data_IF_631814574370
#
_entry.id   IF_631814574370
#
_cell.length_a   1.000
_cell.length_b   1.000
_cell.length_c   1.000
_cell.angle_alpha   90.00
_cell.angle_beta   90.00
_cell.angle_gamma   90.00
#
_symmetry.space_group_name_H-M   'P 1'
#
loop_
_entity.id
_entity.type
_entity.pdbx_description
1 polymer ?
#
# COMPACT_ATOMS: atom_id res chain seq x y z
N UNK A 1 -31.45 -8.25 -15.37
CA UNK A 1 -31.34 -6.36 -14.67
C UNK A 1 -29.59 -6.00 -14.90
N UNK A 2 -29.24 -5.19 -15.85
CA UNK A 2 -27.74 -5.18 -15.86
C UNK A 2 -27.62 -4.22 -15.10
N UNK A 3 -26.91 -4.55 -13.69
CA UNK A 3 -26.64 -3.57 -12.37
C UNK A 3 -25.83 -2.10 -12.84
N UNK A 4 -24.93 -2.83 -13.92
CA UNK A 4 -23.83 -1.65 -13.78
C UNK A 4 -24.53 -0.56 -15.10
N UNK A 5 -24.19 0.84 -14.72
CA UNK A 5 -24.37 1.99 -15.50
C UNK A 5 -23.41 1.61 -16.98
N UNK A 6 -23.98 2.19 -18.39
CA UNK A 6 -23.28 2.33 -19.00
C UNK A 6 -22.00 3.40 -18.88
N UNK A 7 -20.97 3.07 -19.61
CA UNK A 7 -19.76 3.70 -20.19
C UNK A 7 -20.35 5.89 -20.69
N UNK A 8 -20.15 6.69 -19.63
CA UNK A 8 -19.70 8.05 -20.56
C UNK A 8 -18.90 9.07 -20.28
N UNK A 9 -18.41 10.14 -21.19
CA UNK A 9 -17.45 10.66 -21.25
C UNK A 9 -17.23 11.49 -19.90
N UNK A 10 -18.54 12.05 -20.02
CA UNK A 10 -18.76 12.58 -18.43
C UNK A 10 -18.45 11.85 -17.09
N UNK A 11 -18.74 10.69 -17.16
CA UNK A 11 -18.01 9.72 -16.15
C UNK A 11 -17.16 9.47 -15.68
N UNK A 12 -16.47 9.61 -16.68
CA UNK A 12 -14.69 9.38 -16.78
C UNK A 12 -13.91 10.48 -16.03
N UNK A 13 -14.86 11.69 -16.49
CA UNK A 13 -13.87 13.07 -16.19
C UNK A 13 -14.27 13.33 -14.38
N UNK A 14 -15.67 12.90 -13.87
CA UNK A 14 -16.17 12.58 -12.66
C UNK A 14 -15.30 12.06 -11.77
N UNK A 15 -15.02 10.91 -12.12
CA UNK A 15 -14.46 9.89 -11.72
C UNK A 15 -13.28 10.50 -11.39
N UNK A 16 -11.93 10.98 -12.12
CA UNK A 16 -10.55 11.52 -11.89
C UNK A 16 -10.91 12.49 -10.93
N UNK A 17 -11.89 13.68 -11.16
CA UNK A 17 -12.24 14.46 -10.27
C UNK A 17 -12.53 14.13 -8.86
N UNK A 18 -13.50 12.77 -8.51
CA UNK A 18 -13.20 12.25 -7.38
C UNK A 18 -11.88 11.77 -6.75
N UNK A 19 -11.34 11.00 -7.56
CA UNK A 19 -10.09 10.35 -7.18
C UNK A 19 -9.18 11.45 -6.77
N UNK A 20 -9.03 12.66 -7.39
CA UNK A 20 -8.18 13.80 -7.15
C UNK A 20 -8.64 14.31 -5.83
N UNK A 21 -10.03 14.41 -5.59
CA UNK A 21 -10.58 14.90 -4.26
C UNK A 21 -10.39 13.98 -3.21
N UNK A 22 -10.61 12.76 -3.21
CA UNK A 22 -9.78 11.48 -2.35
C UNK A 22 -8.33 11.63 -2.00
N UNK A 23 -7.63 11.75 -2.72
CA UNK A 23 -6.25 11.41 -3.21
C UNK A 23 -5.91 13.27 -1.94
N UNK A 24 -6.35 14.13 -2.41
CA UNK A 24 -5.73 15.55 -1.42
C UNK A 24 -6.04 15.63 -0.19
N UNK A 25 -7.48 14.73 0.16
CA UNK A 25 -8.44 15.17 1.38
C UNK A 25 -7.45 13.68 2.26
N UNK A 26 -7.13 13.07 1.76
CA UNK A 26 -5.81 11.63 2.46
C UNK A 26 -4.75 12.30 2.77
N UNK A 27 -4.53 13.08 2.28
CA UNK A 27 -3.09 13.86 1.82
C UNK A 27 -3.11 14.70 2.77
N UNK A 28 -4.21 15.77 3.14
CA UNK A 28 -4.52 16.85 4.33
C UNK A 28 -4.57 16.07 5.71
N UNK A 29 -4.94 15.05 5.74
CA UNK A 29 -5.21 14.25 6.79
C UNK A 29 -3.99 14.30 7.56
N UNK A 30 -4.37 13.55 9.12
CA UNK A 30 -3.30 13.04 10.13
C UNK A 30 -3.48 11.59 9.18
N UNK A 31 -2.57 10.76 9.41
CA UNK A 31 -2.13 9.65 8.33
C UNK A 31 -1.92 8.61 9.87
N UNK A 32 -1.58 8.56 11.23
CA UNK A 32 -1.24 7.54 11.55
C UNK A 32 -1.69 8.07 13.17
N UNK A 33 -2.02 7.76 14.40
CA UNK A 33 -2.27 8.74 15.25
C UNK A 33 -1.99 7.50 16.53
N UNK A 34 -1.07 8.20 17.40
CA UNK A 34 -0.73 6.73 18.93
C UNK A 34 -0.78 8.02 19.75
N UNK A 35 -1.85 6.65 20.93
CA UNK A 35 -2.35 7.95 21.86
C UNK A 35 -1.66 6.56 22.97
N UNK A 36 -1.26 7.53 24.09
CA UNK A 36 -0.71 6.87 25.13
C UNK A 36 -1.53 7.13 27.03
N UNK A 37 -1.88 6.39 27.27
CA UNK A 37 -2.88 6.94 28.67
C UNK A 37 -2.27 5.71 29.18
N UNK A 38 -1.49 6.22 30.56
CA UNK A 38 -0.51 5.72 31.96
C UNK A 38 -1.47 6.28 32.87
N UNK A 39 -1.49 5.11 33.80
CA UNK A 39 -1.36 5.42 35.16
C UNK A 39 0.08 4.64 36.38
N UNK A 40 0.29 5.28 37.05
CA UNK A 40 1.31 5.20 38.00
C UNK A 40 0.37 5.32 39.65
N UNK A 41 0.62 4.07 40.52
CA UNK A 41 0.12 3.54 41.68
C UNK A 41 1.68 3.98 42.00
N UNK A 42 1.39 4.49 43.33
CA UNK A 42 2.10 4.11 44.79
C UNK A 42 1.73 4.07 45.94
N UNK A 43 1.74 3.12 46.61
CA UNK A 43 0.67 3.38 47.97
C UNK A 43 -0.76 3.68 47.26
N UNK A 44 -0.99 4.22 48.73
CA UNK A 44 -2.04 4.97 48.94
C UNK A 44 -2.37 6.87 48.93
N UNK A 45 -2.32 6.99 47.94
CA UNK A 45 -3.58 8.24 47.52
C UNK A 45 -3.44 7.64 45.87
N UNK A 46 -4.59 8.76 45.27
CA UNK A 46 -4.66 8.60 44.06
C UNK A 46 -3.83 8.89 43.12
N UNK A 47 -3.72 7.51 42.04
CA UNK A 47 -2.77 7.75 41.01
C UNK A 47 -2.46 8.92 40.19
N UNK A 48 -0.78 9.03 39.62
CA UNK A 48 -0.42 9.63 38.43
C UNK A 48 -1.39 9.37 37.47
N UNK A 49 -1.77 10.40 36.09
CA UNK A 49 -2.52 10.11 34.67
C UNK A 49 -1.22 10.73 33.97
N UNK A 50 -0.92 9.74 33.05
CA UNK A 50 0.11 10.59 32.10
C UNK A 50 -0.48 10.17 30.57
N UNK A 51 -0.99 11.01 29.83
CA UNK A 51 -1.51 11.17 28.52
C UNK A 51 -0.19 11.92 27.70
N UNK A 52 0.00 10.82 26.27
CA UNK A 52 0.74 11.01 25.69
C UNK A 52 -0.12 11.10 24.19
N UNK A 53 0.00 12.04 23.02
CA UNK A 53 -0.94 12.26 21.67
C UNK A 53 0.16 12.16 20.43
N UNK A 54 0.59 11.41 19.96
CA UNK A 54 1.45 11.65 18.75
C UNK A 54 0.39 11.53 17.51
N UNK A 55 0.63 12.41 16.78
CA UNK A 55 -0.33 12.66 15.04
C UNK A 55 1.19 13.00 14.02
N UNK A 56 0.97 11.96 13.01
CA UNK A 56 2.08 12.04 12.35
C UNK A 56 0.98 12.43 10.91
N UNK A 57 1.19 13.73 10.29
CA UNK A 57 0.54 13.98 8.88
C UNK A 57 1.95 13.78 8.01
N UNK A 58 1.70 14.72 6.92
CA UNK A 58 2.11 15.04 5.71
C UNK A 58 3.46 15.79 5.60
N UNK A 59 3.68 16.74 6.36
CA UNK A 59 4.67 17.65 6.63
C UNK A 59 5.34 17.45 8.42
N UNK A 60 4.46 17.46 9.48
CA UNK A 60 5.18 17.13 10.71
C UNK A 60 4.93 15.90 11.43
N UNK A 61 5.68 15.91 12.69
CA UNK A 61 4.81 14.36 13.86
C UNK A 61 4.73 15.69 15.34
N UNK A 62 3.19 15.45 15.21
CA UNK A 62 2.72 16.38 16.75
C UNK A 62 2.57 15.75 17.66
N UNK A 63 3.25 15.94 18.58
CA UNK A 63 3.40 15.48 20.36
C UNK A 63 2.78 16.64 20.83
N UNK A 64 1.90 15.68 21.76
CA UNK A 64 1.62 16.48 23.09
C UNK A 64 1.88 15.64 24.04
N UNK A 65 1.79 16.23 25.14
CA UNK A 65 2.27 15.16 26.83
C UNK A 65 1.83 15.90 27.52
N UNK A 66 0.74 15.58 28.35
CA UNK A 66 -0.21 15.89 29.94
C UNK A 66 0.07 14.77 30.80
N UNK A 67 0.34 15.66 31.97
CA UNK A 67 1.03 14.83 33.09
C UNK A 67 0.00 15.22 34.09
N UNK A 68 -0.83 14.54 34.78
CA UNK A 68 -1.94 14.84 36.08
C UNK A 68 -1.72 14.24 37.60
N UNK A 69 -1.91 14.88 38.59
CA UNK A 69 -1.73 14.10 39.80
C UNK A 69 -0.32 14.11 39.92
N UNK A 70 0.79 14.59 39.26
CA UNK A 70 2.33 14.27 39.23
C UNK A 70 3.42 14.61 40.39
N UNK A 71 2.29 14.69 41.35
CA UNK A 71 3.30 14.87 42.66
C UNK A 71 3.84 13.54 42.85
N UNK A 72 3.32 12.36 43.44
CA UNK A 72 3.85 10.91 43.80
C UNK A 72 4.84 10.69 42.77
N UNK A 73 4.69 10.38 41.23
CA UNK A 73 5.39 10.29 40.31
C UNK A 73 6.68 10.84 40.14
N UNK A 74 7.21 12.32 40.85
CA UNK A 74 8.22 13.37 40.73
C UNK A 74 8.95 12.40 41.83
N UNK A 75 8.22 12.50 43.11
CA UNK A 75 8.87 12.25 44.58
C UNK A 75 9.28 10.85 44.31
N UNK A 76 9.16 9.71 43.62
CA UNK A 76 9.65 9.14 43.41
C UNK A 76 10.28 8.85 42.35
N UNK A 77 10.48 9.49 41.25
CA UNK A 77 11.23 9.71 40.80
C UNK A 77 12.91 10.47 40.88
N UNK A 78 12.53 10.92 42.50
CA UNK A 78 14.00 11.73 42.70
C UNK A 78 14.34 10.87 43.97
N UNK A 79 13.46 9.88 44.54
CA UNK A 79 13.89 9.57 45.96
C UNK A 79 14.65 7.92 45.30
N UNK A 80 13.88 7.74 44.47
CA UNK A 80 14.53 5.95 44.03
C UNK A 80 15.87 6.20 43.88
N UNK A 81 16.98 5.68 44.69
CA UNK A 81 18.57 5.59 44.87
C UNK A 81 18.38 4.36 43.56
N UNK A 82 19.41 4.84 42.84
CA UNK A 82 20.01 4.21 41.43
C UNK A 82 20.77 3.43 42.08
N UNK A 83 21.37 2.28 42.72
CA UNK A 83 22.03 1.57 43.14
C UNK A 83 22.79 0.53 41.94
N UNK A 84 23.63 0.77 41.18
CA UNK A 84 24.23 0.29 39.89
C UNK A 84 25.15 -1.19 41.02
N UNK A 85 25.65 -1.05 41.63
CA UNK A 85 26.58 -1.77 42.28
C UNK A 85 26.79 -3.15 42.26
N UNK A 86 25.27 -3.82 42.16
CA UNK A 86 24.87 -5.36 41.92
C UNK A 86 25.68 -5.90 40.90
N UNK A 87 25.76 -5.15 39.39
CA UNK A 87 26.40 -5.37 38.58
C UNK A 87 27.71 -5.85 38.19
N UNK A 88 28.29 -5.57 39.20
CA UNK A 88 30.08 -5.89 39.54
C UNK A 88 30.29 -7.59 40.05
N UNK A 89 29.51 -8.41 39.47
CA UNK A 89 29.69 -9.90 39.98
C UNK A 89 30.10 -10.68 38.53
N UNK A 90 30.44 -10.17 37.63
CA UNK A 90 30.94 -10.82 36.35
C UNK A 90 32.16 -10.16 35.42
N UNK A 91 33.24 -9.23 35.86
CA UNK A 91 34.46 -9.67 35.07
C UNK A 91 35.70 -9.44 36.39
N UNK A 92 35.98 -10.16 37.10
CA UNK A 92 38.00 -10.14 37.17
C UNK A 92 38.55 -10.72 36.71
N UNK A 93 39.24 -10.19 35.65
CA UNK A 93 40.18 -10.31 35.21
C UNK A 93 40.66 -8.78 34.26
N UNK A 94 41.17 -7.92 34.66
CA UNK A 94 42.53 -7.37 34.33
C UNK A 94 43.50 -5.83 35.05
N UNK A 95 44.56 -5.88 35.70
CA UNK A 95 45.82 -4.93 35.62
C UNK A 95 45.31 -3.78 35.95
N UNK A 96 45.42 -3.19 37.02
CA UNK A 96 46.16 -1.57 36.73
C UNK A 96 46.34 -1.18 35.71
N UNK A 97 46.31 0.24 35.61
CA UNK A 97 47.27 1.17 35.46
C UNK A 97 46.14 2.56 35.74
N UNK A 98 46.79 3.36 36.76
CA UNK A 98 46.95 4.68 37.27
C UNK A 98 47.31 5.61 35.57
N UNK A 99 46.62 6.64 35.26
CA UNK A 99 46.88 7.96 35.06
C UNK A 99 46.08 8.81 35.30
N UNK A 100 46.60 9.92 36.27
CA UNK A 100 46.16 11.24 36.22
C UNK A 100 46.18 11.92 35.15
N UNK A 101 45.62 13.13 34.46
CA UNK A 101 45.77 14.36 34.10
C UNK A 101 44.23 15.18 34.30
N UNK A 102 43.73 15.89 35.19
CA UNK A 102 43.54 17.51 34.82
C UNK A 102 42.57 17.96 33.77
N UNK A 103 41.74 19.24 33.87
CA UNK A 103 41.27 20.06 33.02
C UNK A 103 42.19 20.53 31.99
N UNK A 104 41.17 20.60 30.46
CA UNK A 104 41.65 21.73 29.59
C UNK A 104 40.44 21.36 28.61
N UNK A 105 39.57 22.86 28.81
CA UNK A 105 38.84 22.99 27.94
C UNK A 105 39.93 23.79 26.58
N UNK A 106 39.46 23.15 25.67
CA UNK A 106 39.86 23.69 24.70
C UNK A 106 38.68 23.64 23.35
N UNK A 107 37.95 24.76 23.03
CA UNK A 107 37.04 24.90 21.66
C UNK A 107 38.06 24.24 20.24
N UNK A 108 36.84 22.91 20.17
CA UNK A 108 37.12 22.73 18.63
C UNK A 108 35.99 22.72 18.18
N UNK A 109 35.57 23.69 17.56
CA UNK A 109 34.69 24.27 16.09
C UNK A 109 35.66 23.23 15.45
N UNK A 110 35.24 22.26 14.90
CA UNK A 110 35.52 21.22 13.80
C UNK A 110 34.49 20.75 12.92
N UNK A 111 33.96 21.21 12.03
CA UNK A 111 33.25 20.37 11.22
C UNK A 111 32.98 19.07 11.46
N UNK A 112 32.24 18.78 11.92
CA UNK A 112 31.43 17.73 12.03
C UNK A 112 30.57 17.57 10.61
N UNK A 113 31.20 16.69 9.76
CA UNK A 113 30.11 15.96 8.52
C UNK A 113 29.05 16.16 9.09
N UNK A 114 27.66 16.45 8.38
CA UNK A 114 26.96 16.28 8.95
C UNK A 114 26.66 15.01 7.98
N UNK A 115 26.94 13.86 8.50
CA UNK A 115 26.08 12.37 8.43
C UNK A 115 24.81 12.51 8.50
N UNK A 116 24.42 12.38 6.79
CA UNK A 116 23.11 12.38 6.27
C UNK A 116 22.55 11.66 7.21
N UNK A 117 21.51 11.89 8.68
CA UNK A 117 20.84 11.16 9.12
C UNK A 117 19.51 10.61 8.32
N UNK A 118 19.49 9.61 8.00
CA UNK A 118 18.21 9.09 6.94
C UNK A 118 17.07 9.62 7.59
N UNK A 119 16.14 10.79 7.18
CA UNK A 119 15.15 10.94 7.88
C UNK A 119 14.01 9.71 7.32
N UNK A 120 13.77 9.14 7.49
CA UNK A 120 12.83 7.56 7.32
C UNK A 120 11.59 8.22 7.14
N UNK A 121 10.96 9.24 8.08
CA UNK A 121 10.00 9.77 8.45
C UNK A 121 9.51 10.39 6.92
N UNK A 122 10.81 11.17 6.60
CA UNK A 122 10.33 12.17 5.22
C UNK A 122 10.73 11.34 3.88
N UNK A 123 11.02 10.23 4.22
CA UNK A 123 11.32 9.12 2.87
C UNK A 123 9.87 8.89 2.67
N UNK A 124 9.38 8.22 3.54
CA UNK A 124 7.95 7.87 3.96
C UNK A 124 6.84 8.86 2.92
N UNK A 125 6.60 9.97 3.76
CA UNK A 125 6.28 10.84 3.39
C UNK A 125 6.57 11.72 1.78
N UNK A 126 7.43 11.61 1.54
CA UNK A 126 8.10 11.39 -0.41
C UNK A 126 7.09 10.66 -0.96
N UNK A 127 7.25 9.05 -0.67
CA UNK A 127 6.64 8.05 -0.91
C UNK A 127 5.12 7.82 -1.70
N UNK A 128 4.42 8.53 -0.42
CA UNK A 128 3.25 8.67 -0.37
C UNK A 128 2.90 9.39 -1.49
N UNK A 129 3.51 11.09 -1.80
CA UNK A 129 2.97 12.04 -2.39
C UNK A 129 3.41 11.13 -4.14
N UNK A 130 4.52 10.12 -4.10
CA UNK A 130 4.94 9.86 -5.18
C UNK A 130 3.89 9.05 -5.90
N UNK A 131 3.13 7.60 -4.77
CA UNK A 131 2.26 7.04 -5.72
C UNK A 131 1.09 7.71 -5.31
N UNK A 132 0.80 8.28 -4.78
CA UNK A 132 -0.28 9.63 -5.00
C UNK A 132 -0.63 9.89 -6.62
N UNK A 133 0.75 10.22 -6.80
CA UNK A 133 1.03 10.68 -8.41
C UNK A 133 0.78 9.96 -9.45
N UNK A 134 1.63 8.59 -9.34
CA UNK A 134 1.18 7.54 -10.12
C UNK A 134 -0.35 6.97 -9.89
N UNK A 135 -1.01 6.73 -8.88
CA UNK A 135 -2.77 6.46 -8.71
C UNK A 135 -3.32 7.67 -9.69
N UNK A 136 -2.90 8.52 -9.29
CA UNK A 136 -4.11 9.80 -10.63
C UNK A 136 -3.40 9.46 -12.02
N UNK A 137 -1.97 9.77 -12.32
CA UNK A 137 -1.92 8.93 -13.80
C UNK A 137 -2.52 7.86 -14.46
N UNK A 138 -2.73 6.84 -13.08
CA UNK A 138 -3.28 5.24 -13.73
C UNK A 138 -4.21 5.62 -14.05
N UNK A 139 -5.09 6.71 -13.58
CA UNK A 139 -6.59 6.84 -13.91
C UNK A 139 -6.56 7.45 -15.12
N UNK A 140 -5.50 8.70 -15.28
CA UNK A 140 -5.48 8.94 -16.80
C UNK A 140 -5.24 8.41 -18.14
N UNK A 141 -4.38 7.73 -18.16
CA UNK A 141 -4.04 6.04 -18.90
C UNK A 141 -5.50 5.85 -19.21
N UNK A 142 -6.16 5.07 -18.38
CA UNK A 142 -7.59 4.39 -18.37
C UNK A 142 -8.57 5.77 -19.29
N UNK A 143 -8.66 6.82 -19.88
CA UNK A 143 -8.99 8.18 -20.26
C UNK A 143 -8.38 7.78 -22.09
N UNK A 144 -7.46 7.71 -21.92
CA UNK A 144 -6.78 6.89 -23.33
C UNK A 144 -6.37 5.75 -23.53
N UNK A 145 -7.16 4.89 -23.07
CA UNK A 145 -7.40 3.74 -23.06
C UNK A 145 -6.18 2.49 -23.38
N UNK A 146 -5.41 2.74 -22.99
CA UNK A 146 -4.29 2.20 -22.92
C UNK A 146 -4.49 0.62 -22.11
N UNK A 147 -3.53 -0.34 -23.33
CA UNK A 147 -3.82 -1.91 -23.08
C UNK A 147 -4.14 -2.54 -21.61
N UNK A 148 -2.56 -1.97 -20.56
CA UNK A 148 -3.08 -2.38 -19.26
C UNK A 148 -3.34 -1.44 -18.40
N UNK A 149 -4.22 -0.48 -18.77
CA UNK A 149 -4.41 0.63 -17.55
C UNK A 149 -5.38 0.12 -16.62
N UNK A 150 -5.88 -0.83 -16.43
CA UNK A 150 -6.97 -1.42 -15.34
C UNK A 150 -5.78 -2.33 -14.59
N UNK A 151 -4.91 -2.95 -14.77
CA UNK A 151 -3.94 -3.54 -13.97
C UNK A 151 -2.97 -2.28 -13.51
N UNK A 152 -2.76 -1.41 -13.89
CA UNK A 152 -1.63 -0.57 -13.15
C UNK A 152 -2.84 0.45 -12.13
N UNK A 153 -3.86 0.81 -12.54
CA UNK A 153 -4.73 1.15 -11.79
C UNK A 153 -4.98 0.58 -10.47
N UNK A 154 -5.35 -0.91 -10.48
CA UNK A 154 -5.22 -2.06 -9.36
C UNK A 154 -3.89 -1.76 -8.45
N UNK A 155 -3.00 -1.76 -8.93
CA UNK A 155 -1.62 -1.85 -8.74
C UNK A 155 -0.90 -0.34 -8.03
N UNK A 156 -1.80 0.71 -8.16
CA UNK A 156 -0.92 1.76 -8.24
C UNK A 156 -2.23 1.89 -6.62
N UNK A 157 -3.52 1.44 -6.63
CA UNK A 157 -4.28 1.78 -5.59
C UNK A 157 -3.94 0.69 -4.37
N UNK A 158 -3.38 -0.15 -4.51
CA UNK A 158 -2.89 -1.10 -3.64
C UNK A 158 -1.16 -0.91 -3.26
N UNK A 159 -0.69 -0.33 -4.07
CA UNK A 159 0.71 0.12 -3.57
C UNK A 159 0.57 1.61 -2.32
N UNK A 160 -0.47 1.99 -2.94
CA UNK A 160 -1.26 3.49 -2.56
C UNK A 160 -1.54 3.36 -0.71
N UNK A 161 -2.32 2.27 -0.58
CA UNK A 161 -2.93 1.03 0.81
C UNK A 161 -1.89 0.73 1.42
N UNK A 162 -0.86 0.14 0.69
CA UNK A 162 0.42 -0.54 1.70
C UNK A 162 1.33 0.46 2.13
N UNK A 163 1.69 1.72 1.81
CA UNK A 163 2.19 2.74 2.48
C UNK A 163 1.68 3.06 3.62
N UNK A 164 0.21 3.41 3.67
CA UNK A 164 -0.73 3.61 4.74
C UNK A 164 -0.82 2.25 5.93
N UNK A 165 -0.64 1.28 5.24
CA UNK A 165 -0.73 -0.12 6.36
C UNK A 165 0.45 -0.70 6.82
N UNK A 166 1.25 -0.05 6.34
CA UNK A 166 2.83 -0.87 6.77
C UNK A 166 3.48 -0.13 6.41
N UNK A 167 4.17 1.31 5.56
CA UNK A 167 5.38 2.07 5.31
C UNK A 167 5.00 3.32 6.76
N UNK A 168 4.26 3.73 6.84
CA UNK A 168 3.75 4.88 7.94
C UNK A 168 3.60 4.10 9.20
N UNK A 169 3.53 3.35 9.71
CA UNK A 169 3.93 2.77 10.87
C UNK A 169 4.87 2.29 11.55
N UNK A 170 5.50 1.69 10.07
CA UNK A 170 6.79 0.86 10.19
C UNK A 170 7.79 1.82 10.26
N UNK A 171 8.18 3.02 9.40
CA UNK A 171 8.56 4.11 9.74
C UNK A 171 8.77 4.89 10.43
N UNK A 172 7.80 4.79 10.98
CA UNK A 172 7.55 5.93 12.64
C UNK A 172 8.30 5.01 13.78
N UNK A 173 8.34 4.02 13.86
CA UNK A 173 8.59 3.20 14.55
C UNK A 173 9.96 2.94 14.95
N UNK A 174 10.53 2.90 13.23
CA UNK A 174 11.93 2.91 13.02
C UNK A 174 12.46 4.25 13.39
N UNK A 175 12.27 4.95 12.87
CA UNK A 175 12.87 6.23 13.42
C UNK A 175 12.89 6.46 14.86
N UNK A 176 11.73 6.43 15.85
CA UNK A 176 11.60 6.39 17.12
C UNK A 176 12.74 5.14 17.99
N UNK A 177 13.16 4.05 17.14
CA UNK A 177 14.11 3.58 17.57
C UNK A 177 15.85 4.13 17.46
N UNK A 178 15.60 4.53 16.22
CA UNK A 178 17.30 5.09 15.70
C UNK A 178 17.20 6.36 16.58
N UNK A 179 16.53 7.07 16.53
CA UNK A 179 16.99 8.02 17.99
C UNK A 179 17.62 7.52 19.37
N UNK A 180 17.88 6.65 19.50
CA UNK A 180 18.33 5.96 20.63
C UNK A 180 19.38 5.01 20.30
N UNK A 181 20.18 5.58 18.91
CA UNK A 181 21.27 4.50 19.32
C UNK A 181 22.14 5.92 19.07
N UNK A 182 22.17 7.20 19.46
CA UNK A 182 23.57 7.97 19.39
C UNK A 182 24.58 7.86 20.77
N UNK A 183 24.14 7.67 21.88
CA UNK A 183 24.93 7.40 22.89
C UNK A 183 25.87 5.78 22.60
N UNK A 184 26.79 5.95 21.79
CA UNK A 184 27.90 5.04 21.30
C UNK A 184 28.30 3.54 22.62
N UNK A 185 27.60 2.66 22.20
CA UNK A 185 28.65 1.90 22.47
C UNK A 185 27.25 0.29 22.30
N UNK A 186 27.49 -0.89 21.54
CA UNK A 186 27.03 -2.06 21.52
C UNK A 186 25.34 -1.87 20.44
N UNK A 187 25.39 -2.94 19.09
CA UNK A 187 24.10 -3.08 18.61
C UNK A 187 24.06 -4.50 19.48
N UNK A 188 23.03 -4.50 19.90
CA UNK A 188 21.95 -5.29 19.80
C UNK A 188 20.30 -5.02 20.46
N UNK A 189 19.63 -5.07 20.00
CA UNK A 189 17.88 -5.03 20.75
C UNK A 189 17.31 -3.73 20.77
N UNK A 190 16.61 -3.46 20.14
CA UNK A 190 15.75 -2.33 19.67
C UNK A 190 14.70 -1.91 20.76
N UNK A 191 14.13 -1.22 21.93
CA UNK A 191 12.93 -0.29 22.04
C UNK A 191 12.33 -1.17 23.00
N UNK A 192 13.36 -2.38 24.06
CA UNK A 192 13.00 -3.05 25.69
C UNK A 192 13.66 -2.65 26.16
N UNK A 193 15.13 -2.27 26.16
CA UNK A 193 16.19 -2.16 27.00
C UNK A 193 16.05 -0.47 27.64
N UNK A 194 16.03 0.35 27.09
CA UNK A 194 16.04 1.46 27.41
C UNK A 194 14.88 1.88 28.85
N UNK A 195 13.78 1.21 28.25
CA UNK A 195 12.66 1.65 29.26
C UNK A 195 12.88 1.22 30.39
N UNK A 196 12.14 2.31 31.58
CA UNK A 196 11.80 1.07 32.81
C UNK A 196 11.70 0.31 33.22
N UNK A 197 11.39 -0.61 32.51
CA UNK A 197 11.09 -2.19 32.44
C UNK A 197 12.50 -2.91 32.53
N UNK A 198 13.44 -2.54 31.61
CA UNK A 198 14.89 -3.43 32.21
C UNK A 198 15.93 -2.90 32.88
N UNK A 199 15.88 -2.06 33.76
CA UNK A 199 16.02 -1.55 35.19
C UNK A 199 15.49 -2.62 35.63
N UNK A 200 14.45 -3.20 35.75
CA UNK A 200 13.52 -3.98 37.01
C UNK A 200 14.41 -5.40 36.10
N UNK A 201 14.44 -5.88 35.52
CA UNK A 201 15.28 -7.00 34.94
C UNK A 201 16.50 -7.24 35.54
N UNK A 202 17.26 -6.13 36.20
CA UNK A 202 18.26 -5.99 37.03
C UNK A 202 18.54 -6.35 38.50
N UNK A 203 16.84 -6.70 38.63
CA UNK A 203 16.92 -7.12 39.94
C UNK A 203 16.47 -5.90 40.76
N UNK A 204 16.27 -5.10 40.42
CA UNK A 204 15.47 -4.07 41.25
C UNK A 204 14.38 -3.75 41.99
N UNK A 205 13.56 -4.65 41.12
CA UNK A 205 12.08 -5.05 41.63
C UNK A 205 11.97 -6.62 42.11
N UNK A 206 11.31 -6.65 43.11
CA UNK A 206 10.89 -8.61 43.68
C UNK A 206 9.10 -8.21 43.74
N UNK A 207 9.22 -9.31 43.43
CA UNK A 207 7.40 -10.42 43.02
C UNK A 207 6.69 -9.29 41.87
N UNK A 208 7.95 -9.53 40.91
CA UNK A 208 7.07 -8.66 39.28
C UNK A 208 5.98 -9.58 38.78
N UNK A 209 5.06 -8.78 38.69
CA UNK A 209 3.32 -8.98 37.67
C UNK A 209 3.62 -8.58 36.40
N UNK A 210 3.69 -8.76 35.19
CA UNK A 210 3.45 -8.47 33.91
C UNK A 210 2.37 -9.00 33.35
N UNK A 211 1.49 -7.97 32.57
CA UNK A 211 0.59 -8.35 31.92
C UNK A 211 0.73 -7.53 30.77
N UNK A 212 0.49 -8.19 29.33
CA UNK A 212 0.16 -7.77 27.84
C UNK A 212 -1.18 -8.44 27.20
N UNK A 213 -2.39 -7.16 26.88
CA UNK A 213 -3.00 -7.77 26.28
C UNK A 213 -3.19 -6.89 24.84
N UNK A 214 -3.68 -7.90 24.08
CA UNK A 214 -3.87 -7.01 22.76
C UNK A 214 -4.99 -7.19 21.91
N UNK A 215 -5.84 -5.87 22.07
CA UNK A 215 -7.33 -5.81 21.09
C UNK A 215 -6.89 -5.35 20.24
N UNK A 216 -8.06 -5.76 19.20
CA UNK A 216 -8.38 -5.22 17.49
C UNK A 216 -9.20 -3.70 18.18
N UNK A 217 -9.12 -2.87 17.73
CA UNK A 217 -9.72 -1.37 17.34
C UNK A 217 -10.15 -0.95 16.32
N UNK A 218 -11.04 -0.57 15.93
CA UNK A 218 -11.19 -0.21 14.41
C UNK A 218 -11.12 1.58 14.20
N UNK A 219 -10.44 2.14 13.93
CA UNK A 219 -9.05 1.81 13.00
C UNK A 219 -7.76 1.70 13.46
N UNK A 220 -7.53 0.80 14.10
CA UNK A 220 -6.16 0.42 14.82
C UNK A 220 -5.78 -0.87 15.89
N UNK A 221 -4.91 -0.95 16.63
CA UNK A 221 -4.41 -1.73 17.20
C UNK A 221 -4.68 -1.21 18.69
N UNK A 222 -4.70 -1.73 20.17
CA UNK A 222 -4.77 -1.58 21.48
C UNK A 222 -3.53 -2.37 22.44
N UNK A 223 -2.73 -2.21 22.93
CA UNK A 223 -2.22 -2.72 23.81
C UNK A 223 -2.19 -2.24 25.42
N UNK A 224 -2.70 -3.34 25.89
CA UNK A 224 -2.64 -3.04 27.85
C UNK A 224 -1.76 -3.70 28.04
N UNK A 225 -0.99 -2.89 28.67
CA UNK A 225 0.73 -3.00 29.29
C UNK A 225 0.13 -3.13 31.08
N UNK A 226 0.18 -4.02 32.02
CA UNK A 226 0.48 -3.86 33.47
C UNK A 226 1.74 -4.02 33.64
N UNK A 227 2.12 -3.25 34.88
CA UNK A 227 3.26 -4.02 35.41
C UNK A 227 3.11 -3.56 37.24
N UNK A 228 3.71 -4.69 37.57
CA UNK A 228 3.13 -4.12 39.18
C UNK A 228 4.74 -4.92 39.49
N UNK A 229 5.22 -4.42 41.34
CA UNK A 229 6.32 -5.26 41.60
C UNK A 229 6.77 -4.36 43.08
N UNK A 230 7.57 -4.48 43.68
CA UNK A 230 8.00 -3.94 44.83
C UNK A 230 9.27 -3.77 44.79
N UNK A 231 9.18 -1.88 44.44
CA UNK A 231 11.18 -1.74 44.28
C UNK A 231 12.06 -1.28 45.43
N UNK A 232 12.65 -2.44 45.13
CA UNK A 232 13.84 -2.20 46.34
C UNK A 232 14.57 -0.42 46.34
N UNK A 233 14.83 0.25 45.28
CA UNK A 233 15.05 1.61 45.10
C UNK A 233 14.28 2.24 46.27
N UNK A 234 13.12 1.58 46.62
CA UNK A 234 12.29 2.54 47.99
C UNK A 234 12.19 2.26 49.08
N UNK A 235 13.65 1.47 49.14
CA UNK A 235 14.00 0.25 50.65
C UNK A 235 15.16 0.43 51.03
N UNK A 236 15.59 0.68 52.45
CA UNK A 236 16.95 0.34 52.70
C UNK A 236 17.68 -0.96 51.75
N UNK A 237 18.98 -0.69 51.96
CA UNK A 237 19.70 -1.81 51.26
C UNK A 237 19.47 -3.43 52.72
N UNK A 238 19.31 -3.05 54.12
CA UNK A 238 19.38 -4.08 54.98
C UNK A 238 18.16 -4.82 54.68
N UNK A 239 17.55 -4.10 54.24
CA UNK A 239 16.13 -4.97 53.83
C UNK A 239 15.84 -5.71 52.73
N UNK A 240 16.64 -5.57 51.64
CA UNK A 240 16.44 -5.83 50.32
C UNK A 240 16.50 -7.74 50.44
N UNK A 241 16.94 -8.64 50.90
CA UNK A 241 16.77 -9.81 51.35
C UNK A 241 15.39 -10.36 51.47
N UNK A 242 15.04 -9.69 52.34
CA UNK A 242 13.89 -9.62 53.22
C UNK A 242 12.22 -9.65 52.33
N UNK A 243 12.66 -8.50 51.35
CA UNK A 243 11.53 -8.00 50.53
C UNK A 243 11.54 -8.80 49.51
N UNK A 244 12.86 -10.20 48.62
CA UNK A 244 12.93 -11.13 47.60
C UNK A 244 12.49 -11.95 48.31
N UNK A 245 12.55 -12.83 49.72
CA UNK A 245 11.72 -14.01 50.41
C UNK A 245 10.78 -13.70 50.52
N UNK A 246 10.01 -12.75 50.33
CA UNK A 246 8.69 -13.17 51.35
C UNK A 246 7.67 -11.49 51.01
N UNK A 247 6.01 -11.81 50.38
CA UNK A 247 5.73 -10.56 49.93
C UNK A 247 5.40 -9.93 51.24
N UNK A 248 5.38 -8.72 51.32
CA UNK A 248 5.49 -8.19 52.86
C UNK A 248 3.92 -7.98 52.94
N UNK A 249 3.63 -8.15 54.57
CA UNK A 249 2.09 -8.23 54.54
C UNK A 249 1.28 -6.35 54.55
N UNK A 250 0.23 -6.83 54.68
CA UNK A 250 -0.68 -5.32 54.60
C UNK A 250 -0.12 -3.92 55.81
N UNK A 251 0.65 -4.21 56.70
CA UNK A 251 1.10 -3.34 57.91
C UNK A 251 2.55 -3.00 58.07
N UNK A 252 3.18 -3.78 57.06
CA UNK A 252 4.64 -3.54 56.78
C UNK A 252 5.27 -2.05 56.18
N UNK A 253 5.97 -1.72 56.75
CA UNK A 253 6.68 -0.31 55.82
C UNK A 253 7.16 -0.31 54.70
N UNK A 254 7.67 -2.09 54.62
CA UNK A 254 7.59 -2.31 53.16
C UNK A 254 6.77 -2.60 52.22
N UNK A 255 5.53 -2.49 52.69
CA UNK A 255 3.79 -2.18 52.17
C UNK A 255 4.53 -1.22 50.97
N UNK A 256 4.58 -0.19 51.49
CA UNK A 256 4.78 1.21 50.58
C UNK A 256 6.02 1.14 49.58
N UNK A 257 6.59 0.45 49.22
CA UNK A 257 7.54 0.09 48.04
C UNK A 257 6.69 -0.57 46.94
N UNK A 258 5.48 -1.14 47.40
CA UNK A 258 4.41 -1.66 46.19
C UNK A 258 4.65 -0.31 44.99
N UNK A 259 4.80 -0.64 43.23
CA UNK A 259 4.23 0.38 42.63
C UNK A 259 3.71 -0.46 41.52
N UNK A 260 2.60 0.24 41.13
CA UNK A 260 1.78 -0.54 39.55
C UNK A 260 1.88 0.88 38.82
N UNK A 261 2.46 0.22 37.36
CA UNK A 261 1.86 0.96 36.05
C UNK A 261 1.24 -0.08 35.51
N UNK A 262 -0.12 0.93 35.13
CA UNK A 262 -0.98 0.45 34.43
C UNK A 262 -1.17 1.07 32.75
N UNK A 263 -1.21 0.83 31.73
CA UNK A 263 -1.14 2.12 30.56
C UNK A 263 -1.80 1.49 29.31
N UNK A 264 -2.52 2.15 28.75
CA UNK A 264 -3.09 1.56 27.22
C UNK A 264 -2.60 2.65 25.99
N UNK A 265 -1.56 1.49 25.12
CA UNK A 265 -1.47 2.11 23.87
C UNK A 265 -1.98 2.05 22.66
N UNK A 266 -2.40 2.84 21.81
CA UNK A 266 -3.57 2.75 21.13
C UNK A 266 -2.95 3.46 19.71
N UNK A 267 -2.24 2.74 18.93
CA UNK A 267 -2.04 2.87 17.46
C UNK A 267 -2.94 3.12 16.36
N UNK A 268 -3.39 4.10 15.65
CA UNK A 268 -4.79 4.04 15.18
C UNK A 268 -4.54 4.80 14.03
N UNK A 269 -4.68 4.51 12.87
CA UNK A 269 -5.14 5.19 11.86
C UNK A 269 -5.88 6.10 11.35
N UNK A 270 -5.56 7.56 10.48
CA UNK A 270 -6.01 8.89 10.63
C UNK A 270 -7.66 8.35 9.71
N UNK A 271 -8.52 9.11 10.66
CA UNK A 271 -9.88 9.05 10.54
C UNK A 271 -10.15 9.18 8.45
N UNK A 272 -9.67 9.97 8.40
CA UNK A 272 -10.15 9.89 6.89
C UNK A 272 -9.11 8.68 5.86
N UNK A 273 -8.77 7.87 6.49
CA UNK A 273 -7.90 7.13 5.19
C UNK A 273 -9.02 5.98 5.22
N UNK A 274 -10.22 5.48 5.36
CA UNK A 274 -11.28 4.28 5.14
C UNK A 274 -11.39 5.14 3.65
N UNK A 275 -11.35 6.36 3.44
CA UNK A 275 -11.85 7.04 2.42
C UNK A 275 -11.18 6.52 0.92
N UNK A 276 -10.32 6.12 0.98
CA UNK A 276 -9.61 5.49 -0.22
C UNK A 276 -10.37 4.02 -0.26
N UNK A 277 -10.87 3.61 0.47
CA UNK A 277 -11.76 2.26 -0.19
C UNK A 277 -13.45 2.82 -0.95
N UNK A 278 -13.53 4.28 -0.94
CA UNK A 278 -14.57 4.52 -1.87
C UNK A 278 -13.88 4.99 -3.52
N UNK A 279 -12.46 4.43 -3.50
CA UNK A 279 -11.92 4.64 -4.90
C UNK A 279 -12.29 3.74 -5.78
N UNK A 280 -12.31 2.06 -5.39
CA UNK A 280 -12.83 1.23 -5.93
C UNK A 280 -14.36 1.08 -6.28
N UNK A 281 -15.35 1.70 -5.36
CA UNK A 281 -16.40 2.20 -5.61
C UNK A 281 -16.77 2.94 -6.80
N UNK A 282 -16.33 4.01 -6.95
CA UNK A 282 -16.15 4.98 -7.85
C UNK A 282 -16.08 4.20 -9.22
N UNK A 283 -15.38 3.18 -9.33
CA UNK A 283 -15.11 2.74 -10.90
C UNK A 283 -15.98 1.43 -11.04
N UNK A 284 -16.58 1.19 -10.32
CA UNK A 284 -17.87 0.18 -10.65
C UNK A 284 -19.10 1.33 -10.73
N UNK A 285 -19.28 2.27 -10.13
CA UNK A 285 -20.44 3.02 -10.55
C UNK A 285 -20.10 4.10 -11.64
N UNK A 286 -19.20 4.17 -12.20
CA UNK A 286 -18.48 5.10 -13.21
C UNK A 286 -17.35 4.33 -14.18
N UNK A 287 -17.80 3.48 -14.94
CA UNK A 287 -17.48 2.34 -15.37
C UNK A 287 -16.20 3.39 -16.95
N UNK A 288 -15.18 2.83 -16.91
CA UNK A 288 -14.87 3.02 -18.14
C UNK A 288 -14.54 2.47 -19.55
N UNK A 289 -14.41 3.11 -20.49
CA UNK A 289 -14.67 2.32 -21.71
C UNK A 289 -14.26 1.23 -21.58
N UNK A 290 -14.61 0.11 -21.79
CA UNK A 290 -14.03 -1.30 -22.54
C UNK A 290 -13.74 -0.62 -24.09
N UNK A 291 -12.48 -0.83 -24.61
CA UNK A 291 -12.29 -1.17 -25.56
C UNK A 291 -13.49 -2.31 -26.06
N UNK A 292 -14.62 -1.97 -27.13
CA UNK A 292 -15.70 -2.63 -27.54
C UNK A 292 -15.02 -3.37 -28.07
N UNK A 293 -15.38 -4.81 -27.43
CA UNK A 293 -15.61 -5.97 -28.03
C UNK A 293 -16.75 -5.64 -29.32
N UNK A 294 -16.97 -5.16 -30.15
CA UNK A 294 -17.84 -5.11 -31.60
C UNK A 294 -17.86 -6.36 -31.82
N UNK A 295 -18.85 -7.17 -31.43
CA UNK A 295 -19.22 -8.15 -32.61
C UNK A 295 -19.00 -7.51 -34.21
N UNK A 296 -18.39 -7.87 -34.65
CA UNK A 296 -18.28 -7.70 -36.26
C UNK A 296 -19.61 -7.93 -36.67
N UNK A 297 -19.88 -6.97 -37.70
CA UNK A 297 -20.90 -6.42 -38.12
C UNK A 297 -20.93 -7.32 -39.90
N UNK A 298 -22.04 -8.17 -40.47
CA UNK A 298 -21.90 -8.37 -41.90
C UNK A 298 -22.88 -7.12 -42.58
N UNK A 299 -22.17 -6.86 -43.51
CA UNK A 299 -22.92 -5.87 -44.59
C UNK A 299 -22.73 -6.08 -45.48
N UNK A 300 -23.20 -5.60 -46.55
CA UNK A 300 -22.86 -5.59 -48.52
C UNK A 300 -21.82 -4.61 -48.40
N UNK A 301 -20.45 -5.31 -49.54
CA UNK A 301 -19.72 -4.30 -50.00
C UNK A 301 -20.16 -3.34 -51.04
N UNK A 302 -19.36 -2.61 -51.68
CA UNK A 302 -19.18 -1.52 -52.79
C UNK A 302 -18.11 -1.55 -53.31
N UNK A 303 -17.91 -0.49 -54.28
CA UNK A 303 -16.10 -0.44 -55.26
C UNK A 303 -15.66 0.68 -54.12
N UNK A 304 -15.66 1.28 -53.05
CA UNK A 304 -15.15 1.70 -52.25
C UNK A 304 -14.39 0.40 -51.06
N UNK A 305 -14.51 -0.60 -51.18
CA UNK A 305 -14.29 -1.52 -50.23
C UNK A 305 -13.22 -2.10 -50.86
N UNK A 306 -12.96 -2.31 -52.82
CA UNK A 306 -11.87 -3.10 -53.48
C UNK A 306 -10.71 -3.24 -53.23
N UNK A 307 -9.90 -2.41 -52.65
CA UNK A 307 -8.66 -1.85 -51.84
C UNK A 307 -8.43 -2.96 -51.06
N UNK A 308 -9.45 -3.04 -49.78
CA UNK A 308 -9.06 -3.42 -48.57
C UNK A 308 -9.68 -4.83 -49.11
N UNK A 309 -10.00 -5.88 -50.10
CA UNK A 309 -10.27 -6.83 -50.74
C UNK A 309 -9.68 -7.70 -51.34
N UNK A 310 -8.65 -6.71 -52.26
CA UNK A 310 -7.64 -6.70 -52.84
C UNK A 310 -5.86 -7.18 -51.98
N UNK A 311 -6.28 -6.48 -50.65
CA UNK A 311 -5.21 -6.60 -49.32
C UNK A 311 -5.27 -8.19 -48.90
N UNK A 312 -7.00 -8.11 -48.16
CA UNK A 312 -6.81 -9.30 -47.76
C UNK A 312 -6.81 -10.66 -48.57
N UNK A 313 -7.12 -10.70 -49.87
CA UNK A 313 -6.35 -11.37 -51.04
C UNK A 313 -5.32 -11.94 -51.38
N UNK A 314 -4.84 -11.01 -51.17
CA UNK A 314 -3.14 -11.06 -50.98
C UNK A 314 -2.32 -11.82 -50.53
N UNK A 315 -3.24 -11.30 -48.89
CA UNK A 315 -3.09 -12.07 -47.58
C UNK A 315 -3.11 -13.88 -47.55
N UNK A 316 -4.03 -14.35 -48.71
CA UNK A 316 -4.74 -15.83 -48.91
C UNK A 316 -3.96 -16.27 -49.98
N UNK A 317 -2.31 -15.76 -50.82
CA UNK A 317 -2.17 -16.10 -51.72
C UNK A 317 -0.82 -17.57 -51.16
N UNK A 318 -0.90 -18.70 -51.79
CA UNK A 318 -1.44 -18.63 -53.14
C UNK A 318 -3.35 -18.82 -53.03
N UNK A 319 -3.88 -19.35 -52.07
CA UNK A 319 -4.90 -20.22 -51.78
C UNK A 319 -6.14 -19.37 -52.69
N UNK A 320 -5.96 -17.99 -52.48
CA UNK A 320 -7.12 -17.07 -52.96
C UNK A 320 -6.85 -16.54 -54.75
N UNK A 321 -5.71 -16.82 -55.14
CA UNK A 321 -5.26 -16.56 -56.69
C UNK A 321 -5.48 -15.33 -56.84
N UNK A 322 -4.19 -15.23 -57.57
CA UNK A 322 -3.51 -13.42 -57.66
C UNK A 322 -4.53 -12.93 -58.78
N UNK A 323 -4.75 -11.81 -58.19
CA UNK A 323 -5.84 -10.66 -59.52
C UNK A 323 -5.18 -9.33 -59.09
N UNK A 324 -4.91 -8.21 -59.61
CA UNK A 324 -5.13 -6.79 -59.63
C UNK A 324 -6.38 -6.12 -59.09
N UNK A 325 -6.21 -4.92 -58.78
CA UNK A 325 -7.43 -4.26 -58.01
C UNK A 325 -8.60 -4.05 -58.94
N UNK A 326 -8.51 -3.95 -60.49
CA UNK A 326 -9.44 -3.84 -61.44
C UNK A 326 -9.98 -5.00 -61.77
N UNK A 327 -9.37 -6.34 -61.24
CA UNK A 327 -10.06 -7.47 -61.40
C UNK A 327 -11.17 -7.97 -60.29
N UNK A 328 -10.31 -7.33 -59.35
CA UNK A 328 -11.46 -7.10 -57.56
C UNK A 328 -12.50 -6.58 -58.13
N UNK A 329 -12.24 -5.15 -58.50
CA UNK A 329 -13.61 -4.10 -58.83
C UNK A 329 -14.59 -5.20 -59.80
N UNK A 330 -13.89 -5.42 -60.91
CA UNK A 330 -15.26 -6.25 -61.80
C UNK A 330 -15.29 -7.42 -61.02
N UNK A 331 -14.69 -8.54 -60.85
CA UNK A 331 -15.53 -9.52 -59.83
C UNK A 331 -16.60 -9.26 -58.43
N UNK A 332 -16.28 -7.92 -57.96
CA UNK A 332 -17.41 -7.47 -56.87
C UNK A 332 -18.76 -6.98 -58.03
N UNK A 333 -18.54 -6.56 -59.40
CA UNK A 333 -19.65 -6.39 -60.22
C UNK A 333 -20.35 -7.07 -60.81
N UNK A 334 -19.41 -8.21 -60.56
CA UNK A 334 -19.52 -9.72 -61.66
C UNK A 334 -20.99 -10.50 -60.03
N UNK A 335 -20.71 -10.29 -59.38
CA UNK A 335 -20.91 -10.59 -58.15
C UNK A 335 -22.49 -10.32 -57.67
N UNK A 336 -23.86 -11.27 -57.50
CA UNK A 336 -24.84 -11.09 -56.37
C UNK A 336 -25.56 -10.86 -55.56
N UNK A 337 -24.11 -11.73 -54.59
CA UNK A 337 -23.76 -11.73 -53.08
C UNK A 337 -22.59 -11.46 -52.95
N UNK A 338 -21.90 -9.68 -52.21
CA UNK A 338 -20.92 -9.54 -51.72
C UNK A 338 -21.14 -9.15 -50.17
N UNK A 339 -20.61 -9.46 -49.40
CA UNK A 339 -20.73 -9.38 -47.88
C UNK A 339 -19.00 -9.72 -47.43
N UNK A 340 -19.25 -8.46 -46.59
CA UNK A 340 -17.96 -8.10 -45.56
C UNK A 340 -18.24 -8.38 -44.68
N UNK A 341 -17.29 -8.81 -43.47
CA UNK A 341 -17.35 -8.73 -42.34
C UNK A 341 -16.51 -7.43 -41.68
N UNK A 342 -17.07 -6.61 -41.07
CA UNK A 342 -16.63 -5.36 -40.55
C UNK A 342 -16.45 -5.32 -38.92
N UNK A 343 -15.13 -5.12 -38.65
CA UNK A 343 -14.68 -4.30 -37.14
C UNK A 343 -14.71 -2.77 -37.81
N UNK A 344 -15.65 -1.39 -37.28
CA UNK A 344 -16.06 -0.50 -37.90
C UNK A 344 -16.06 0.08 -39.22
N UNK A 345 -14.37 0.46 -39.64
CA UNK A 345 -14.60 0.69 -41.21
C UNK A 345 -13.02 -0.07 -41.62
N UNK A 346 -12.58 -1.47 -40.79
CA UNK A 346 -11.59 -2.33 -41.17
C UNK A 346 -12.50 -3.48 -41.58
N UNK A 347 -12.03 -3.88 -43.06
CA UNK A 347 -12.85 -5.22 -43.46
C UNK A 347 -11.98 -6.20 -42.78
N UNK A 348 -12.22 -7.22 -42.22
CA UNK A 348 -12.16 -8.66 -41.81
C UNK A 348 -11.78 -9.97 -42.19
N UNK A 349 -12.48 -9.73 -43.37
CA UNK A 349 -13.09 -10.77 -44.49
C UNK A 349 -14.22 -10.84 -45.27
N UNK A 350 -14.01 -10.75 -46.54
CA UNK A 350 -15.42 -11.15 -47.47
C UNK A 350 -15.67 -12.33 -47.97
N UNK A 351 -16.77 -12.55 -48.68
CA UNK A 351 -17.13 -12.99 -49.82
C UNK A 351 -17.89 -12.65 -51.00
N UNK A 352 -17.46 -13.68 -51.97
CA UNK A 352 -18.10 -12.98 -53.29
C UNK A 352 -19.14 -14.09 -53.65
N UNK A 353 -20.09 -14.51 -53.94
CA UNK A 353 -20.74 -14.83 -55.23
C UNK A 353 -21.58 -14.66 -56.71
N UNK A 354 -21.40 -16.01 -57.42
CA UNK A 354 -21.76 -15.71 -58.67
C UNK A 354 -23.30 -16.51 -58.93
N UNK A 355 -24.22 -15.88 -59.76
CA UNK A 355 -25.08 -16.68 -59.92
C UNK A 355 -24.31 -17.29 -61.45
N UNK A 356 -25.69 -18.57 -61.95
CA UNK A 356 -25.04 -19.07 -63.14
C UNK A 356 -25.26 -18.21 -64.17
N UNK A 357 -24.56 -18.52 -65.78
CA UNK A 357 -24.83 -17.95 -66.92
C UNK A 357 -23.76 -16.01 -66.66
N UNK A 358 -23.10 -16.33 -65.68
CA UNK A 358 -22.28 -14.84 -65.80
C UNK A 358 -21.16 -15.16 -65.69
N UNK A 359 -20.74 -14.03 -66.92
CA UNK A 359 -19.14 -13.75 -67.60
C UNK A 359 -18.17 -13.64 -66.99
N UNK A 360 -17.99 -15.14 -66.03
CA UNK A 360 -16.68 -15.37 -65.61
C UNK A 360 -15.62 -16.25 -65.64
N UNK A 361 -14.62 -16.30 -65.89
CA UNK A 361 -13.50 -17.18 -66.93
C UNK A 361 -13.07 -18.24 -66.35
N UNK A 362 -13.49 -18.91 -65.22
CA UNK A 362 -12.95 -20.43 -64.50
C UNK A 362 -13.81 -21.15 -65.24
N UNK A 363 -12.97 -22.54 -65.02
CA UNK A 363 -13.10 -23.76 -65.72
C UNK A 363 -13.88 -24.55 -64.68
N UNK A 364 -13.81 -24.38 -63.68
CA UNK A 364 -14.59 -24.92 -62.34
C UNK A 364 -16.06 -24.39 -62.24
N UNK A 365 -15.89 -22.95 -62.60
CA UNK A 365 -17.28 -22.25 -62.71
C UNK A 365 -18.19 -22.58 -64.48
N UNK A 366 -17.43 -22.95 -65.12
CA UNK A 366 -17.65 -23.03 -66.54
C UNK A 366 -18.38 -25.03 -65.89
N UNK A 367 -17.73 -25.86 -65.29
CA UNK A 367 -18.53 -26.72 -65.37
C UNK A 367 -19.66 -26.88 -64.70
N UNK A 368 -20.29 -26.32 -63.79
CA UNK A 368 -21.32 -26.31 -62.61
C UNK A 368 -22.17 -25.87 -64.18
N UNK A 369 -21.92 -24.66 -64.70
CA UNK A 369 -23.18 -24.22 -65.88
C UNK A 369 -23.38 -25.21 -66.16
N UNK A 370 -22.67 -26.32 -66.99
CA UNK A 370 -23.45 -27.35 -67.69
C UNK A 370 -23.51 -28.31 -66.97
N UNK A 371 -24.19 -28.39 -65.63
CA UNK A 371 -24.35 -29.45 -64.84
C UNK A 371 -26.26 -28.79 -64.34
N UNK A 372 -25.69 -28.05 -63.79
CA UNK A 372 -26.90 -27.31 -62.92
C UNK A 372 -27.73 -25.50 -63.63
N UNK A 373 -28.94 -26.06 -63.68
CA UNK A 373 -29.59 -24.88 -64.12
C UNK A 373 -29.61 -23.62 -62.44
N UNK A 374 -29.58 -23.75 -61.15
CA UNK A 374 -29.89 -22.87 -60.26
C UNK A 374 -28.61 -23.82 -59.23
N UNK A 375 -27.92 -22.68 -58.92
CA UNK A 375 -26.77 -22.44 -57.96
C UNK A 375 -26.29 -21.62 -57.80
N UNK A 376 -25.80 -21.02 -56.54
CA UNK A 376 -24.75 -20.22 -56.11
C UNK A 376 -23.61 -20.51 -56.07
N UNK A 377 -22.31 -19.95 -57.07
CA UNK A 377 -21.15 -20.49 -56.82
C UNK A 377 -20.08 -19.47 -56.13
N UNK A 378 -19.74 -19.64 -54.86
CA UNK A 378 -18.74 -19.40 -54.09
C UNK A 378 -17.40 -19.21 -54.68
N UNK A 379 -17.10 -17.79 -55.22
CA UNK A 379 -15.66 -17.71 -56.26
C UNK A 379 -14.82 -17.35 -55.24
N UNK A 380 -14.94 -16.55 -54.29
CA UNK A 380 -14.13 -16.15 -53.32
C UNK A 380 -14.80 -16.09 -52.19
N UNK A 381 -13.29 -16.09 -50.56
CA UNK A 381 -13.59 -16.34 -49.44
C UNK A 381 -12.51 -15.96 -48.72
N UNK A 382 -12.01 -15.27 -48.15
CA UNK A 382 -10.81 -14.48 -47.96
C UNK A 382 -10.84 -14.18 -46.23
N UNK A 383 -10.22 -13.94 -45.25
CA UNK A 383 -10.27 -13.16 -44.12
C UNK A 383 -8.80 -12.92 -44.04
N UNK A 384 -8.44 -11.88 -43.34
CA UNK A 384 -7.31 -11.16 -42.82
C UNK A 384 -6.57 -11.82 -42.37
N UNK A 385 -5.33 -11.94 -42.39
CA UNK A 385 -4.30 -13.36 -41.55
C UNK A 385 -4.79 -12.81 -39.91
N UNK A 386 -4.38 -11.70 -38.91
CA UNK A 386 -4.87 -11.34 -38.03
C UNK A 386 -6.47 -11.97 -37.11
N UNK A 387 -7.50 -12.18 -38.23
CA UNK A 387 -8.82 -12.13 -37.84
C UNK A 387 -8.84 -13.72 -38.45
N UNK A 388 -8.24 -14.87 -38.70
CA UNK A 388 -8.22 -15.96 -38.84
C UNK A 388 -8.55 -16.53 -37.67
N UNK A 389 -9.26 -17.65 -37.40
CA UNK A 389 -8.90 -18.72 -36.29
C UNK A 389 -10.70 -18.41 -35.02
N UNK A 390 -11.00 -17.45 -35.39
CA UNK A 390 -11.88 -16.45 -34.96
C UNK A 390 -13.92 -17.19 -34.97
N UNK A 391 -13.84 -18.07 -35.64
CA UNK A 391 -15.44 -18.89 -35.90
C UNK A 391 -15.43 -18.73 -37.35
#
# INVERSE_FOLDING_TARGET
MNIRPKHSQIGQFVRLGFLVFIVCHVIISAWLVVEFEGKYTEGAPAPTEIDAIVVVDREETLIDVKMEKSTSFLLYMISRDFDESYNETSNENSTQNESNNSSEGVDKENNRAKSEKTEWLKFTRNSVYFIAFILIISEITVLFCLRFSSVFRILALISFLLCFAILVPFTYVFDLAQDNEDDGDKIEESLSEETFVQNTESGSMAHEENSLDTKLIFPGIRFELAYSGYDLGLVEPEQYDQLRLEIPGNNSSLADSFVEFESNLDIKYGKNLPSILLIPLSWYILPSNSKKNRTPITSELNSTHTHQMWQINEQGLPGTGKVNLQEMERLLELSELSLGVFDDKKLLGFVLCLLPKTEYGSLNYAWFNQRYNQFIYVDRIAVAKDSRNSG
#
